data_IF_333366900808
#
_entry.id   IF_333366900808
#
_cell.length_a   1.000
_cell.length_b   1.000
_cell.length_c   1.000
_cell.angle_alpha   90.00
_cell.angle_beta   90.00
_cell.angle_gamma   90.00
#
_symmetry.space_group_name_H-M   'P 1'
#
loop_
_entity.id
_entity.type
_entity.pdbx_description
1 polymer ?
#
# COMPACT_ATOMS: atom_id res chain seq x y z
N UNK A 1 18.26 -15.54 -8.89
CA UNK A 1 17.38 -13.98 -8.15
C UNK A 1 16.35 -14.33 -9.36
N UNK A 2 15.01 -14.77 -8.05
CA UNK A 2 13.52 -14.49 -8.86
C UNK A 2 13.25 -13.26 -8.00
N UNK A 3 12.68 -12.54 -9.09
CA UNK A 3 12.03 -11.25 -8.87
C UNK A 3 13.11 -10.09 -8.01
N UNK A 4 12.70 -8.98 -8.50
CA UNK A 4 13.52 -7.34 -7.90
C UNK A 4 13.85 -7.16 -6.92
N UNK A 5 15.33 -6.97 -6.83
CA UNK A 5 15.64 -6.70 -5.23
C UNK A 5 15.41 -5.61 -4.96
N UNK A 6 14.79 -5.04 -3.76
CA UNK A 6 14.66 -4.12 -2.93
C UNK A 6 16.15 -3.40 -2.42
N UNK A 7 16.21 -2.63 -2.75
CA UNK A 7 17.36 -1.53 -2.49
C UNK A 7 17.48 -1.35 -1.11
N UNK A 8 18.89 -1.12 -0.18
CA UNK A 8 18.97 -0.39 1.04
C UNK A 8 17.53 0.06 1.51
N UNK A 9 17.41 0.95 0.97
CA UNK A 9 16.58 1.92 1.24
C UNK A 9 14.87 1.94 0.81
N UNK A 10 14.87 1.00 0.88
CA UNK A 10 13.48 0.04 0.43
C UNK A 10 12.47 0.41 1.44
N UNK A 11 12.38 0.81 2.48
CA UNK A 11 11.34 1.00 3.01
C UNK A 11 10.75 2.99 3.11
N UNK A 12 12.05 3.75 2.66
CA UNK A 12 10.82 4.72 2.32
C UNK A 12 11.29 5.38 0.93
N UNK A 13 11.46 3.91 -0.04
CA UNK A 13 11.10 4.17 -1.42
C UNK A 13 9.51 3.96 -1.10
N UNK A 14 9.17 2.69 -0.33
CA UNK A 14 7.83 2.11 -0.51
C UNK A 14 6.66 3.46 0.62
N UNK A 15 7.27 3.71 1.17
CA UNK A 15 6.84 4.62 2.26
C UNK A 15 6.36 6.17 1.06
N UNK A 16 7.31 6.55 -0.18
CA UNK A 16 7.33 7.40 -0.59
C UNK A 16 6.25 7.07 -1.94
N UNK A 17 6.35 5.99 -2.45
CA UNK A 17 5.56 5.02 -2.71
C UNK A 17 3.96 5.06 -2.82
N UNK A 18 3.69 4.68 -1.40
CA UNK A 18 2.30 5.04 -0.97
C UNK A 18 1.70 6.32 -0.60
N UNK A 19 2.55 7.25 0.15
CA UNK A 19 2.31 8.59 -0.34
C UNK A 19 1.63 9.06 -1.34
N UNK A 20 2.78 9.27 -2.78
CA UNK A 20 2.44 9.49 -4.12
C UNK A 20 0.90 8.68 -4.49
N UNK A 21 0.79 7.01 -3.98
CA UNK A 21 -0.62 7.01 -4.80
C UNK A 21 -1.54 7.31 -4.33
N UNK A 22 -1.73 7.66 -2.83
CA UNK A 22 -2.53 8.63 -2.23
C UNK A 22 -2.91 9.67 -2.26
N UNK A 23 -1.61 10.66 -3.14
CA UNK A 23 -1.98 11.48 -3.21
C UNK A 23 -2.87 12.13 -4.57
N UNK A 24 -2.02 11.02 -5.84
CA UNK A 24 -3.08 11.28 -7.00
C UNK A 24 -4.39 10.54 -7.09
N UNK A 25 -4.96 9.78 -5.91
CA UNK A 25 -6.25 9.40 -6.32
C UNK A 25 -7.20 10.45 -5.90
N UNK A 26 -8.01 10.63 -6.42
CA UNK A 26 -9.61 11.34 -6.78
C UNK A 26 -10.28 11.11 -4.96
N UNK A 27 -11.00 12.10 -4.44
CA UNK A 27 -11.61 11.59 -2.96
C UNK A 27 -12.47 10.04 -3.61
N UNK A 28 -12.56 9.07 -2.17
CA UNK A 28 -13.08 7.89 -2.06
C UNK A 28 -12.19 7.17 -3.20
N UNK A 29 -11.28 7.45 -4.20
CA UNK A 29 -10.49 6.67 -4.94
C UNK A 29 -10.06 5.53 -4.18
N UNK A 30 -9.43 4.05 -4.71
CA UNK A 30 -9.21 3.02 -4.07
C UNK A 30 -8.01 2.71 -4.75
N UNK A 31 -6.77 2.57 -3.93
CA UNK A 31 -5.44 1.92 -3.89
C UNK A 31 -5.53 0.12 -3.83
N UNK A 32 -5.47 -0.52 -4.40
CA UNK A 32 -5.21 -2.09 -4.81
C UNK A 32 -3.62 -2.21 -4.72
N UNK A 33 -3.65 -3.01 -3.39
CA UNK A 33 -2.06 -2.75 -3.46
C UNK A 33 -1.77 -4.48 -2.99
N UNK A 34 -0.85 -5.06 -3.68
CA UNK A 34 -0.48 -6.44 -3.85
C UNK A 34 0.56 -6.30 -3.46
N UNK A 35 0.84 -7.60 -2.05
CA UNK A 35 2.50 -7.59 -1.50
C UNK A 35 2.69 -9.32 -1.53
N UNK A 36 3.90 -9.78 -1.46
CA UNK A 36 4.59 -11.22 -1.47
C UNK A 36 5.20 -11.06 -0.18
N UNK A 37 4.53 -12.21 0.94
CA UNK A 37 5.45 -11.72 2.53
C UNK A 37 6.67 -13.02 2.55
N UNK A 38 7.27 -13.91 1.33
CA UNK A 38 8.51 -14.33 1.17
C UNK A 38 9.68 -13.67 2.03
N UNK A 39 9.52 -13.14 1.78
CA UNK A 39 11.17 -12.54 2.44
C UNK A 39 10.75 -11.31 3.57
N UNK A 40 9.73 -10.17 3.12
CA UNK A 40 9.32 -9.26 3.92
C UNK A 40 7.80 -9.42 4.59
N UNK A 41 7.29 -9.79 6.13
CA UNK A 41 6.31 -9.71 6.13
C UNK A 41 5.26 -8.17 6.36
N UNK A 42 3.96 -8.82 5.46
CA UNK A 42 2.83 -7.81 5.41
C UNK A 42 3.05 -6.27 6.44
N UNK A 43 3.14 -7.06 7.60
CA UNK A 43 2.92 -5.86 8.93
C UNK A 43 4.24 -4.95 9.06
N UNK A 44 5.07 -5.34 8.13
CA UNK A 44 6.04 -4.59 7.74
C UNK A 44 6.16 -3.01 6.93
N UNK A 45 5.26 -3.93 5.89
CA UNK A 45 5.22 -2.98 4.83
C UNK A 45 4.04 -1.87 5.37
N UNK A 46 2.65 -2.26 5.92
CA UNK A 46 1.25 -2.00 6.41
C UNK A 46 2.02 -0.82 7.43
N UNK A 47 3.23 -0.82 8.29
CA UNK A 47 3.63 0.21 9.35
C UNK A 47 4.23 1.32 8.47
N UNK A 48 4.21 1.46 7.10
CA UNK A 48 5.07 1.92 6.41
C UNK A 48 4.10 3.39 5.80
N UNK A 49 3.02 3.50 6.23
CA UNK A 49 1.56 4.25 5.63
C UNK A 49 0.59 4.27 6.91
N UNK A 50 -0.10 5.43 6.87
CA UNK A 50 -0.75 5.72 7.96
C UNK A 50 -2.13 5.44 7.68
N UNK A 51 -2.56 5.13 6.42
CA UNK A 51 -3.71 4.47 5.83
C UNK A 51 -4.06 3.56 5.85
N UNK A 52 -5.21 3.37 6.31
CA UNK A 52 -5.91 1.74 7.13
C UNK A 52 -6.48 1.09 6.15
N UNK A 53 -6.47 0.21 5.75
CA UNK A 53 -6.70 -0.77 4.93
C UNK A 53 -8.66 -1.10 4.71
N UNK A 54 -9.30 -1.41 4.07
CA UNK A 54 -10.86 -1.57 4.45
C UNK A 54 -11.28 -2.63 4.23
N UNK A 55 -10.33 -3.48 3.41
CA UNK A 55 -10.37 -4.94 3.43
C UNK A 55 -8.90 -5.55 2.80
N UNK A 56 -8.10 -7.13 3.17
CA UNK A 56 -7.62 -7.84 2.37
C UNK A 56 -8.21 -8.91 2.23
N UNK A 57 -7.35 -9.86 1.08
CA UNK A 57 -7.24 -10.79 1.05
C UNK A 57 -6.03 -12.15 1.23
N UNK A 58 -5.52 -12.84 1.10
CA UNK A 58 -4.66 -13.71 1.28
C UNK A 58 -4.84 -14.76 -0.19
N UNK A 59 -4.40 -15.29 -0.90
CA UNK A 59 -4.49 -15.99 -2.34
C UNK A 59 -3.23 -16.50 -2.53
N UNK A 60 -3.16 -17.27 -3.69
CA UNK A 60 -2.35 -18.23 -3.91
C UNK A 60 -2.42 -19.80 -3.31
N UNK A 61 -1.10 -20.73 -3.94
CA UNK A 61 -1.31 -22.09 -2.89
C UNK A 61 -0.55 -22.10 -1.91
N UNK A 62 0.07 -21.19 -1.00
CA UNK A 62 0.96 -20.66 0.03
C UNK A 62 0.07 -19.60 0.83
N UNK A 63 -1.22 -19.21 0.74
CA UNK A 63 -1.17 -18.16 0.85
C UNK A 63 -0.38 -17.10 1.63
N UNK A 64 0.57 -16.53 0.66
CA UNK A 64 1.32 -15.60 1.14
C UNK A 64 1.45 -14.58 0.42
N UNK A 65 0.41 -14.28 -0.95
CA UNK A 65 -0.01 -13.08 -1.69
C UNK A 65 -0.77 -12.69 -1.00
N UNK A 66 -0.64 -11.06 -0.30
CA UNK A 66 -1.40 -10.15 0.10
C UNK A 66 -1.86 -9.57 -1.35
N UNK A 67 -3.63 -9.35 -1.06
CA UNK A 67 -4.04 -8.40 -2.10
C UNK A 67 -4.60 -7.55 -0.39
N UNK A 68 -4.28 -6.03 -0.98
CA UNK A 68 -4.95 -5.17 0.55
C UNK A 68 -5.40 -4.07 -0.51
N UNK A 69 -6.81 -3.59 -0.08
CA UNK A 69 -7.28 -2.57 -0.95
C UNK A 69 -7.90 -1.57 0.30
N UNK A 70 -7.50 -0.25 0.04
CA UNK A 70 -7.04 1.24 0.80
C UNK A 70 -8.24 1.98 0.24
N UNK A 71 -8.97 2.88 0.56
CA UNK A 71 -9.26 4.08 0.04
C UNK A 71 -9.28 5.35 0.55
N UNK A 72 -8.79 6.10 -0.08
CA UNK A 72 -8.63 7.39 0.32
C UNK A 72 -9.68 8.45 0.51
N UNK A 73 -9.86 9.25 1.73
CA UNK A 73 -11.26 9.57 2.51
C UNK A 73 -11.19 11.13 2.04
N UNK A 74 -12.56 11.58 1.98
CA UNK A 74 -12.82 12.58 1.14
C UNK A 74 -12.54 14.18 1.48
N UNK A 75 -12.28 13.99 2.83
CA UNK A 75 -12.21 15.20 3.98
C UNK A 75 -10.57 15.55 3.08
N UNK A 76 -9.88 14.77 2.71
CA UNK A 76 -8.12 15.55 2.25
C UNK A 76 -8.35 16.17 1.24
N UNK A 77 -9.09 16.33 0.05
CA UNK A 77 -9.32 17.22 -0.84
C UNK A 77 -10.85 18.19 -0.82
N UNK A 78 -10.95 17.90 0.34
CA UNK A 78 -12.16 19.38 0.94
C UNK A 78 -11.36 20.78 0.78
N UNK A 79 -10.24 20.27 1.93
CA UNK A 79 -9.74 21.56 2.53
C UNK A 79 -8.66 22.29 1.21
N UNK A 80 -8.34 21.85 0.15
CA UNK A 80 -7.93 22.46 -0.79
C UNK A 80 -8.65 23.05 -2.11
N UNK A 81 -9.91 23.53 -1.67
CA UNK A 81 -10.70 23.83 -2.42
C UNK A 81 -11.32 24.95 -2.04
N UNK A 82 -11.30 25.14 -0.80
CA UNK A 82 -11.76 26.55 0.10
C UNK A 82 -10.71 27.81 0.01
#
# INVERSE_FOLDING_TARGET
MKYGKLREEWREDIRQGFRECFRVLRPFGTLIFKWNEHEIPVREILALTDQKPLFGNRCGKTAKTHWIVFMKDAAINAEERG
#
